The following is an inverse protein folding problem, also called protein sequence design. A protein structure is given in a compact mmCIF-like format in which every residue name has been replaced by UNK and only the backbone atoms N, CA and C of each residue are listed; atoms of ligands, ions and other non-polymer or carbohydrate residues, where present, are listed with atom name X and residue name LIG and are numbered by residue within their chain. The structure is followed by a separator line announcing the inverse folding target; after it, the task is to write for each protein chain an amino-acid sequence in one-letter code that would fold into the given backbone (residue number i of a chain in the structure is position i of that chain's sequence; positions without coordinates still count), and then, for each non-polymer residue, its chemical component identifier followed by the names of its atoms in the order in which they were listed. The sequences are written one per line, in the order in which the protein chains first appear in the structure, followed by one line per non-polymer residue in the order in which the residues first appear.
data_IF_707773018421
#
_entry.id   IF_707773018421
#
_cell.length_a   1.000
_cell.length_b   1.000
_cell.length_c   1.000
_cell.angle_alpha   90.00
_cell.angle_beta   90.00
_cell.angle_gamma   90.00
#
_symmetry.space_group_name_H-M   'P 1'
#
loop_
_entity.id
_entity.type
_entity.pdbx_description
1 polymer ?
#
# COMPACT_ATOMS: atom_id res chain seq x y z
N UNK A 1 48.61 14.93 42.39
CA UNK A 1 47.96 15.51 41.17
C UNK A 1 48.19 14.15 40.26
N UNK A 2 46.98 13.67 39.73
CA UNK A 2 46.70 12.36 39.13
C UNK A 2 45.05 13.03 38.51
N UNK A 3 45.49 13.26 37.01
CA UNK A 3 44.73 14.12 36.12
C UNK A 3 44.32 12.38 35.51
N UNK A 4 43.22 11.70 35.51
CA UNK A 4 42.95 10.76 35.05
C UNK A 4 41.04 11.67 33.79
N UNK A 5 41.87 11.48 32.64
CA UNK A 5 41.60 11.87 31.34
C UNK A 5 40.30 10.93 31.30
N UNK A 6 38.60 12.29 31.20
CA UNK A 6 37.91 10.89 30.64
C UNK A 6 37.71 10.86 29.28
N UNK A 7 37.64 9.71 29.10
CA UNK A 7 37.46 9.59 27.55
C UNK A 7 35.67 9.43 27.14
N UNK A 8 35.66 10.61 26.77
CA UNK A 8 33.89 10.58 26.68
C UNK A 8 33.68 10.33 24.66
N UNK A 9 33.63 8.85 24.89
CA UNK A 9 32.97 8.22 23.11
C UNK A 9 32.04 9.11 23.19
N UNK A 10 31.90 10.10 22.40
CA UNK A 10 30.70 10.16 21.31
C UNK A 10 30.54 8.96 20.57
N UNK A 11 29.82 8.46 20.88
CA UNK A 11 29.10 7.60 19.72
C UNK A 11 28.74 8.78 18.63
N UNK A 12 29.12 9.22 17.51
CA UNK A 12 28.27 9.74 16.17
C UNK A 12 27.38 8.68 15.90
N UNK A 13 26.33 8.70 16.44
CA UNK A 13 25.55 7.87 15.84
C UNK A 13 25.13 8.23 14.40
N UNK A 14 25.07 7.52 13.47
CA UNK A 14 25.07 8.03 12.08
C UNK A 14 23.25 8.22 11.99
N UNK A 15 23.35 9.60 12.08
CA UNK A 15 22.27 10.21 11.83
C UNK A 15 21.38 9.97 10.21
N UNK A 16 21.53 8.22 10.17
CA UNK A 16 20.60 8.04 8.83
C UNK A 16 19.22 8.73 8.85
N UNK A 17 19.42 9.93 7.46
CA UNK A 17 18.46 10.95 7.13
C UNK A 17 17.93 9.96 5.75
N UNK A 18 16.62 8.90 6.65
CA UNK A 18 15.94 8.01 5.77
C UNK A 18 15.10 9.08 5.10
N UNK A 19 14.49 9.17 3.90
CA UNK A 19 14.13 10.31 3.45
C UNK A 19 12.98 10.04 1.64
N UNK A 20 12.22 9.95 2.28
CA UNK A 20 11.74 9.70 0.19
C UNK A 20 10.06 10.25 0.25
N UNK A 21 9.38 10.57 -0.71
CA UNK A 21 8.52 11.23 -1.17
C UNK A 21 7.95 10.63 -2.33
N UNK A 22 6.52 10.85 -3.01
CA UNK A 22 5.76 10.85 -4.45
C UNK A 22 5.84 11.64 -5.00
N UNK A 23 7.00 11.18 -5.73
CA UNK A 23 6.97 12.85 -7.36
C UNK A 23 6.40 12.57 -8.31
N UNK A 24 5.51 13.81 -8.62
CA UNK A 24 4.86 13.90 -9.47
C UNK A 24 4.10 15.22 -9.40
N UNK A 25 4.46 16.32 -11.40
CA UNK A 25 4.14 17.29 -11.39
C UNK A 25 2.77 17.41 -10.46
N UNK A 26 1.79 17.31 -10.51
CA UNK A 26 0.35 17.35 -10.11
C UNK A 26 0.73 17.75 -8.31
N UNK A 27 1.62 17.19 -7.73
CA UNK A 27 2.15 17.56 -5.96
C UNK A 27 1.83 18.58 -5.98
N UNK A 28 1.50 18.89 -4.95
CA UNK A 28 1.86 20.51 -3.86
C UNK A 28 3.46 20.36 -3.50
N UNK A 29 3.90 21.47 -3.74
CA UNK A 29 5.31 21.86 -3.42
C UNK A 29 6.64 21.15 -4.24
N UNK A 30 6.02 20.78 -5.49
CA UNK A 30 6.86 19.80 -6.94
C UNK A 30 8.15 20.57 -6.54
N UNK A 31 8.10 21.78 -6.59
CA UNK A 31 9.76 22.97 -6.61
C UNK A 31 10.26 23.67 -5.42
N UNK A 32 9.46 22.76 -4.23
CA UNK A 32 9.93 23.39 -2.89
C UNK A 32 11.74 22.76 -3.04
N UNK A 33 12.14 23.79 -2.69
CA UNK A 33 13.61 23.00 -1.91
C UNK A 33 14.23 23.51 -0.86
N UNK A 34 15.16 23.40 -0.09
CA UNK A 34 15.70 23.63 1.22
C UNK A 34 16.06 25.17 1.44
N UNK A 35 15.80 25.56 0.31
CA UNK A 35 16.02 27.43 0.67
C UNK A 35 14.64 27.97 0.48
N UNK A 36 13.47 27.15 0.17
CA UNK A 36 12.20 27.79 -0.08
C UNK A 36 11.47 28.53 1.19
N UNK A 37 11.50 27.48 2.60
CA UNK A 37 11.45 27.77 3.81
C UNK A 37 12.51 28.30 4.97
N UNK A 38 12.54 28.52 6.13
CA UNK A 38 13.05 29.18 6.89
C UNK A 38 13.70 27.76 7.71
N UNK A 39 13.24 26.45 7.45
CA UNK A 39 13.58 25.26 7.77
C UNK A 39 13.67 24.43 6.48
N UNK A 40 14.37 23.28 6.62
CA UNK A 40 13.50 22.21 5.57
C UNK A 40 12.46 21.46 5.41
N UNK A 41 11.87 22.28 4.65
CA UNK A 41 10.28 21.73 4.56
C UNK A 41 10.35 20.82 2.34
N UNK A 42 11.74 20.17 2.72
CA UNK A 42 11.56 19.82 0.93
C UNK A 42 10.68 18.69 1.13
N UNK A 43 9.87 17.98 -0.06
CA UNK A 43 8.88 17.00 -0.03
C UNK A 43 9.29 15.75 0.60
N UNK A 44 10.53 15.50 0.51
CA UNK A 44 11.15 14.06 1.13
C UNK A 44 11.47 14.43 2.52
N UNK A 45 10.73 15.48 3.24
CA UNK A 45 11.37 16.04 4.36
C UNK A 45 9.88 15.48 5.75
N UNK A 46 11.03 13.98 6.69
CA UNK A 46 9.97 13.83 7.09
C UNK A 46 9.44 15.06 8.35
N UNK A 47 7.84 14.19 8.25
CA UNK A 47 6.66 15.25 9.29
C UNK A 47 6.27 14.52 11.11
N UNK A 48 6.93 15.25 11.81
CA UNK A 48 7.11 14.92 13.18
C UNK A 48 7.23 16.35 14.45
N UNK A 49 6.28 16.23 15.25
CA UNK A 49 6.21 17.62 16.50
C UNK A 49 5.95 18.83 15.49
N UNK A 50 5.10 18.47 14.50
CA UNK A 50 4.67 19.93 13.94
C UNK A 50 3.17 20.31 14.58
N UNK A 51 2.85 21.35 14.00
CA UNK A 51 1.50 21.70 14.36
C UNK A 51 0.86 21.57 12.81
N UNK A 52 -0.76 22.28 13.21
CA UNK A 52 -1.44 21.16 11.72
C UNK A 52 -0.98 21.99 10.63
N UNK A 53 -0.93 23.44 10.46
CA UNK A 53 -0.68 24.54 9.75
C UNK A 53 0.93 23.65 8.67
N UNK A 54 2.06 23.27 9.79
CA UNK A 54 3.37 22.90 9.41
C UNK A 54 3.05 21.25 8.57
N UNK A 55 2.35 20.72 9.09
CA UNK A 55 2.53 18.85 8.86
C UNK A 55 1.23 18.76 7.57
N UNK A 56 0.07 19.70 7.73
CA UNK A 56 -0.90 18.94 6.55
C UNK A 56 -0.31 19.87 5.56
N UNK A 57 -1.18 19.00 4.20
CA UNK A 57 -0.04 18.72 2.81
C UNK A 57 0.97 19.44 2.83
N UNK A 58 2.05 18.92 3.99
CA UNK A 58 3.20 19.11 3.78
C UNK A 58 3.94 20.89 3.98
N UNK A 59 2.61 21.75 4.59
CA UNK A 59 2.97 23.46 4.26
C UNK A 59 3.08 23.54 3.23
N UNK A 60 3.08 22.96 1.42
CA UNK A 60 3.05 23.31 0.78
C UNK A 60 1.54 23.87 0.10
N UNK A 61 0.60 24.18 0.48
CA UNK A 61 -0.07 24.36 -0.33
C UNK A 61 -0.68 25.93 -1.02
N UNK A 62 0.64 26.56 -0.42
CA UNK A 62 0.91 27.80 -1.28
C UNK A 62 1.86 27.82 -2.60
N UNK A 63 2.17 26.24 -3.00
CA UNK A 63 3.00 26.05 -4.10
C UNK A 63 2.43 24.93 -4.97
N UNK A 64 1.25 25.24 -5.88
CA UNK A 64 0.26 24.41 -6.21
C UNK A 64 1.10 24.05 -7.36
N UNK A 65 0.52 22.72 -7.90
CA UNK A 65 0.97 22.43 -9.17
C UNK A 65 0.45 23.19 -10.50
N UNK A 66 0.77 22.40 -11.46
CA UNK A 66 0.08 23.44 -12.79
C UNK A 66 -1.37 23.26 -12.67
N UNK A 67 -2.29 23.90 -13.43
CA UNK A 67 -3.26 23.72 -13.92
C UNK A 67 -3.60 22.45 -15.01
N UNK A 68 -4.36 21.49 -15.17
CA UNK A 68 -4.10 20.41 -15.71
C UNK A 68 -3.30 19.35 -15.56
N UNK A 69 -2.08 19.33 -14.50
CA UNK A 69 -1.69 18.00 -14.18
C UNK A 69 -2.07 17.31 -13.28
N UNK A 70 -2.93 16.41 -13.32
CA UNK A 70 -3.69 14.92 -12.24
C UNK A 70 -2.26 14.26 -12.72
N UNK A 71 -2.09 13.39 -11.41
CA UNK A 71 -2.19 12.07 -10.87
C UNK A 71 -3.17 11.25 -11.71
N UNK A 72 -3.43 10.44 -12.86
CA UNK A 72 -4.85 9.42 -13.13
C UNK A 72 -4.71 8.38 -12.55
N UNK A 73 -5.83 7.84 -12.40
CA UNK A 73 -6.33 6.79 -11.69
C UNK A 73 -7.51 5.93 -12.29
N UNK A 74 -6.60 4.91 -13.00
CA UNK A 74 -7.36 3.89 -13.84
C UNK A 74 -8.31 3.09 -13.13
N UNK A 75 -9.44 3.11 -13.21
CA UNK A 75 -9.98 2.26 -11.92
C UNK A 75 -10.00 0.60 -12.39
N UNK A 76 -9.73 -0.04 -11.62
CA UNK A 76 -9.59 -1.58 -11.89
C UNK A 76 -7.73 -1.85 -12.22
N UNK A 77 -7.17 -0.96 -12.52
CA UNK A 77 -5.99 -1.30 -12.64
C UNK A 77 -4.73 -0.63 -11.84
N UNK A 78 -3.45 -0.81 -12.12
CA UNK A 78 -2.11 -0.22 -11.59
C UNK A 78 -2.32 1.09 -11.46
N UNK A 79 -2.12 2.11 -11.08
CA UNK A 79 -1.69 3.13 -11.16
C UNK A 79 -0.07 3.32 -10.31
N UNK A 80 0.95 3.69 -11.38
CA UNK A 80 2.38 3.77 -11.05
C UNK A 80 2.92 5.33 -10.30
N UNK A 81 3.05 5.35 -9.13
CA UNK A 81 3.88 6.31 -8.34
C UNK A 81 5.28 5.84 -8.75
N UNK A 82 6.46 7.29 -8.50
CA UNK A 82 7.44 7.47 -8.64
C UNK A 82 7.76 7.79 -6.86
N UNK A 83 8.71 7.03 -6.63
CA UNK A 83 9.06 7.29 -4.84
C UNK A 83 10.19 7.32 -4.33
N UNK A 84 10.92 8.58 -4.14
CA UNK A 84 12.59 8.53 -3.54
C UNK A 84 13.17 9.19 -2.96
N UNK A 85 14.21 9.44 -2.55
CA UNK A 85 14.48 9.88 -2.21
C UNK A 85 15.38 11.11 -2.35
N UNK A 86 15.23 11.63 -3.48
CA UNK A 86 15.24 12.72 -4.46
C UNK A 86 14.74 13.12 -5.57
N UNK A 87 13.88 14.29 -6.33
CA UNK A 87 13.47 14.33 -7.49
C UNK A 87 14.57 14.14 -9.06
N UNK A 88 15.83 14.37 -8.62
CA UNK A 88 16.87 13.78 -9.53
C UNK A 88 16.57 11.99 -9.68
N UNK A 89 16.29 11.49 -8.52
CA UNK A 89 16.13 9.98 -8.82
C UNK A 89 14.90 9.49 -9.67
N UNK A 90 14.35 10.25 -10.18
CA UNK A 90 12.86 9.99 -10.67
C UNK A 90 12.94 10.66 -12.22
N UNK A 91 11.51 10.15 -13.10
CA UNK A 91 11.69 11.26 -14.42
C UNK A 91 11.56 12.25 -14.02
N UNK A 92 11.10 12.98 -13.28
CA UNK A 92 11.16 14.25 -13.60
C UNK A 92 12.10 15.22 -12.67
N UNK A 93 13.44 14.65 -13.05
CA UNK A 93 15.07 14.83 -12.73
C UNK A 93 15.03 16.43 -13.11
N UNK A 94 14.37 16.66 -14.33
CA UNK A 94 15.04 17.73 -15.37
C UNK A 94 14.48 19.10 -14.62
N UNK A 95 13.76 19.28 -13.35
CA UNK A 95 13.32 20.39 -12.35
C UNK A 95 14.36 20.05 -11.27
N UNK A 96 15.21 19.06 -11.09
CA UNK A 96 15.94 19.15 -9.50
C UNK A 96 16.93 19.93 -9.79
N UNK A 97 17.50 20.28 -8.68
CA UNK A 97 18.98 21.04 -8.46
C UNK A 97 19.88 20.35 -9.21
N UNK A 98 19.88 19.18 -8.81
CA UNK A 98 21.25 18.07 -8.96
C UNK A 98 21.26 17.38 -10.30
N UNK A 99 20.19 17.82 -11.17
CA UNK A 99 19.79 16.91 -12.49
C UNK A 99 19.59 14.86 -12.31
N UNK A 100 19.80 14.76 -13.42
CA UNK A 100 19.88 12.83 -13.27
C UNK A 100 20.62 12.33 -12.61
N UNK A 101 20.23 11.72 -11.27
CA UNK A 101 20.94 10.54 -10.51
C UNK A 101 20.43 9.73 -10.28
N UNK A 102 19.61 8.84 -11.52
CA UNK A 102 18.95 7.60 -11.50
C UNK A 102 19.67 6.24 -11.64
N UNK A 103 19.61 5.63 -10.89
CA UNK A 103 20.99 4.53 -11.45
C UNK A 103 20.34 3.77 -12.57
N UNK A 104 21.18 3.60 -13.98
CA UNK A 104 20.66 3.05 -15.03
C UNK A 104 20.88 1.71 -14.77
N UNK A 105 21.43 0.84 -13.60
CA UNK A 105 21.65 -0.47 -13.81
C UNK A 105 20.39 -0.91 -12.66
N UNK A 106 20.03 -0.02 -11.88
CA UNK A 106 18.66 -0.17 -11.48
C UNK A 106 17.60 1.12 -11.36
N UNK A 107 16.66 0.90 -12.00
CA UNK A 107 15.69 1.80 -12.54
C UNK A 107 14.51 1.73 -11.07
N UNK A 108 14.42 0.65 -10.29
CA UNK A 108 13.81 0.95 -9.22
C UNK A 108 14.60 1.01 -7.84
N UNK A 109 15.98 1.50 -7.99
CA UNK A 109 16.46 2.19 -6.85
C UNK A 109 16.01 3.25 -6.12
N UNK A 110 15.40 3.25 -5.08
CA UNK A 110 14.62 4.46 -4.56
C UNK A 110 15.30 5.65 -4.35
N UNK A 111 16.89 5.31 -3.71
CA UNK A 111 18.13 6.12 -3.37
C UNK A 111 19.31 5.60 -4.02
N UNK A 112 19.72 5.93 -5.34
CA UNK A 112 20.97 5.82 -5.68
C UNK A 112 22.13 6.52 -4.98
N UNK A 113 23.40 5.65 -4.82
CA UNK A 113 24.24 5.83 -3.98
C UNK A 113 24.00 5.87 -2.73
N UNK A 114 22.92 5.19 -1.94
CA UNK A 114 22.64 4.97 -0.59
C UNK A 114 22.23 3.62 -0.27
N UNK A 115 22.65 3.45 1.08
CA UNK A 115 21.77 2.44 1.86
C UNK A 115 20.87 2.05 2.39
N UNK A 116 19.65 0.76 2.42
CA UNK A 116 18.24 1.12 2.24
C UNK A 116 17.66 1.84 3.59
N UNK A 117 18.89 2.12 4.80
CA UNK A 117 18.62 3.00 5.68
C UNK A 117 18.23 4.67 5.61
N UNK A 118 18.66 4.59 4.86
CA UNK A 118 18.28 6.06 3.54
C UNK A 118 16.82 6.12 3.15
N UNK A 119 15.84 4.83 3.67
CA UNK A 119 14.47 4.75 3.06
C UNK A 119 13.96 3.93 4.31
N UNK A 120 14.22 3.92 5.43
CA UNK A 120 14.09 3.33 6.71
C UNK A 120 13.97 1.86 6.76
N UNK A 121 14.65 1.11 6.34
CA UNK A 121 14.31 -0.18 6.44
C UNK A 121 15.63 -1.03 6.63
N UNK A 122 15.84 -1.87 7.49
CA UNK A 122 16.73 -3.35 7.48
C UNK A 122 16.52 -3.98 6.23
N UNK A 123 15.31 -3.95 5.37
CA UNK A 123 15.33 -5.11 3.81
C UNK A 123 14.11 -5.37 3.84
N UNK A 124 13.58 -6.29 2.79
CA UNK A 124 12.38 -6.02 2.28
C UNK A 124 11.15 -7.25 3.62
N UNK A 125 11.83 -7.74 4.24
CA UNK A 125 11.22 -7.79 5.32
C UNK A 125 10.82 -7.40 6.77
N UNK A 126 11.39 -6.16 6.48
CA UNK A 126 11.16 -4.85 7.39
C UNK A 126 10.57 -3.75 7.08
N UNK A 127 9.92 -3.87 5.49
CA UNK A 127 8.51 -3.01 5.02
C UNK A 127 7.36 -2.97 5.64
N UNK A 128 7.16 -1.70 6.39
CA UNK A 128 5.79 -1.57 7.00
C UNK A 128 4.42 -0.49 6.20
N UNK A 129 4.97 -0.47 4.65
CA UNK A 129 3.41 -0.38 4.17
C UNK A 129 3.87 1.29 3.75
N UNK A 130 2.87 1.52 2.78
CA UNK A 130 2.31 3.10 2.08
C UNK A 130 0.96 3.12 1.60
N UNK A 131 0.20 4.24 1.71
CA UNK A 131 -1.02 4.14 0.80
C UNK A 131 -0.86 5.62 -0.02
N UNK A 132 -2.16 5.20 -0.65
CA UNK A 132 -2.86 6.29 -1.12
C UNK A 132 -4.39 6.48 -0.73
N UNK A 133 -4.33 8.25 -0.25
CA UNK A 133 -5.81 8.57 0.28
C UNK A 133 -6.55 9.51 -0.79
N UNK A 134 -7.81 9.65 -0.90
CA UNK A 134 -8.65 10.68 -1.68
C UNK A 134 -9.37 10.81 -0.91
N UNK A 135 -9.60 12.43 -1.40
CA UNK A 135 -11.02 13.01 -0.76
C UNK A 135 -11.59 13.99 -2.13
N UNK A 136 -12.76 13.71 -2.63
CA UNK A 136 -13.95 13.74 -3.49
C UNK A 136 -14.18 15.07 -3.13
N UNK A 137 -12.93 16.19 -3.76
CA UNK A 137 -12.75 17.72 -3.84
C UNK A 137 -12.11 18.27 -4.27
N UNK A 138 -12.63 19.40 -5.18
CA UNK A 138 -11.68 20.05 -6.25
C UNK A 138 -10.52 21.17 -5.47
N UNK A 139 -11.71 22.27 -4.71
CA UNK A 139 -10.71 23.29 -3.84
C UNK A 139 -9.96 22.49 -2.48
N UNK A 140 -8.89 22.33 -2.68
CA UNK A 140 -7.82 21.81 -1.40
C UNK A 140 -8.06 22.36 -0.27
N UNK A 141 -8.45 23.66 -0.26
CA UNK A 141 -8.47 24.41 0.88
C UNK A 141 -9.67 23.87 1.78
N UNK A 142 -10.96 23.18 1.13
CA UNK A 142 -12.10 22.53 1.64
C UNK A 142 -12.22 21.08 2.16
N UNK A 143 -10.59 20.83 1.88
CA UNK A 143 -10.05 19.09 1.86
C UNK A 143 -9.69 19.45 4.06
N UNK A 144 -10.51 18.59 4.78
CA UNK A 144 -9.91 17.73 6.03
C UNK A 144 -8.90 17.17 6.14
N UNK A 145 -8.34 16.48 7.05
CA UNK A 145 -7.94 15.32 7.81
C UNK A 145 -8.77 14.26 7.82
N UNK A 146 -10.27 14.51 8.38
CA UNK A 146 -11.03 13.50 8.39
C UNK A 146 -12.10 13.13 6.64
N UNK A 147 -11.85 13.84 5.59
CA UNK A 147 -11.94 13.56 4.48
C UNK A 147 -11.44 12.41 3.53
N UNK A 148 -10.16 12.26 4.11
CA UNK A 148 -9.40 11.56 3.02
C UNK A 148 -9.76 9.84 3.39
N UNK A 149 -10.10 9.14 2.31
CA UNK A 149 -10.56 8.16 2.55
C UNK A 149 -9.00 7.17 2.04
N UNK A 150 -8.14 5.96 2.47
CA UNK A 150 -7.33 4.96 1.96
C UNK A 150 -8.15 4.28 0.85
N UNK A 151 -7.67 4.23 -0.26
CA UNK A 151 -8.30 3.64 -1.16
C UNK A 151 -7.53 2.99 -1.84
N UNK A 152 -5.72 2.90 -1.47
CA UNK A 152 -4.71 1.75 -2.30
C UNK A 152 -3.83 1.90 -0.82
N UNK A 153 -3.05 0.51 -1.25
CA UNK A 153 -2.76 0.12 -0.33
C UNK A 153 -1.01 -0.75 -1.10
N UNK A 154 0.32 -0.14 -0.62
CA UNK A 154 1.48 -1.31 -1.05
C UNK A 154 1.92 -1.96 0.36
N UNK A 155 1.76 -2.62 0.82
CA UNK A 155 2.98 -3.48 1.69
C UNK A 155 4.03 -3.36 1.82
N UNK A 156 4.62 -3.46 0.34
CA UNK A 156 6.13 -3.65 0.38
C UNK A 156 6.30 -1.83 -0.11
N UNK A 157 6.08 -1.36 0.18
CA UNK A 157 6.35 -0.10 -0.21
C UNK A 157 7.77 0.94 0.67
N UNK A 158 8.12 1.91 -0.33
CA UNK A 158 9.22 2.38 -0.09
C UNK A 158 10.54 1.03 -0.22
N UNK A 159 10.43 0.05 -1.27
CA UNK A 159 11.58 -0.53 -1.62
C UNK A 159 11.56 -0.73 -3.01
N UNK A 160 11.03 0.10 -3.93
CA UNK A 160 11.15 0.07 -5.56
C UNK A 160 10.34 1.73 -5.91
N UNK A 161 11.24 2.24 -6.58
CA UNK A 161 11.19 3.65 -7.13
C UNK A 161 9.51 3.82 -7.51
N UNK A 162 9.67 2.68 -8.67
CA UNK A 162 8.04 2.44 -9.35
C UNK A 162 7.12 1.94 -8.03
N UNK A 163 6.15 2.12 -7.80
CA UNK A 163 4.92 1.52 -7.12
C UNK A 163 3.65 1.72 -7.20
N UNK A 164 3.33 0.54 -7.61
CA UNK A 164 2.19 0.11 -8.29
C UNK A 164 0.98 0.08 -6.85
N UNK A 165 0.04 1.16 -7.18
CA UNK A 165 -1.34 1.14 -6.29
C UNK A 165 -2.46 0.54 -7.35
N UNK A 166 -3.32 -0.57 -6.63
CA UNK A 166 -4.17 -0.62 -7.28
C UNK A 166 -5.12 0.12 -7.25
N UNK A 167 -5.88 0.38 -8.06
CA UNK A 167 -7.02 1.18 -8.16
C UNK A 167 -8.31 0.14 -7.76
N UNK A 168 -9.21 0.82 -6.62
CA UNK A 168 -10.87 -0.54 -6.80
C UNK A 168 -11.39 -0.12 -8.12
N UNK A 169 -11.59 -0.97 -8.60
CA UNK A 169 -12.52 -1.12 -10.15
C UNK A 169 -14.23 -0.15 -9.67
N UNK A 170 -14.56 -0.03 -8.90
CA UNK A 170 -15.65 0.71 -8.52
C UNK A 170 -15.95 2.27 -8.00
N UNK A 171 -14.15 2.54 -8.19
CA UNK A 171 -14.37 4.07 -7.66
C UNK A 171 -14.57 5.48 -8.56
N UNK A 172 -16.20 6.13 -8.04
CA UNK A 172 -16.84 7.32 -9.04
C UNK A 172 -15.36 7.65 -9.24
N UNK A 173 -16.37 8.68 -10.83
CA UNK A 173 -16.30 9.87 -11.21
C UNK A 173 -15.55 10.76 -9.97
N UNK A 174 -14.25 12.04 -10.09
CA UNK A 174 -14.23 12.93 -9.29
C UNK A 174 -15.42 14.32 -9.71
N UNK A 175 -15.37 15.05 -8.99
CA UNK A 175 -16.27 16.65 -9.67
C UNK A 175 -15.54 17.15 -10.46
N UNK A 176 -16.02 17.90 -10.65
CA UNK A 176 -14.99 18.93 -11.98
C UNK A 176 -14.27 19.59 -11.17
N UNK A 177 -13.50 19.58 -11.56
CA UNK A 177 -12.06 19.99 -11.60
C UNK A 177 -10.83 19.27 -10.57
N UNK A 178 -11.13 17.92 -10.73
CA UNK A 178 -10.53 16.70 -10.00
C UNK A 178 -10.80 16.40 -8.89
N UNK A 179 -10.16 15.53 -8.08
CA UNK A 179 -9.90 15.34 -6.66
C UNK A 179 -8.60 15.75 -6.26
N UNK A 180 -9.07 15.72 -4.95
CA UNK A 180 -7.27 16.03 -4.46
C UNK A 180 -7.36 14.82 -3.79
N UNK A 181 -5.84 14.31 -3.68
CA UNK A 181 -5.25 12.75 -2.91
C UNK A 181 -4.01 13.18 -2.10
N UNK A 182 -3.57 12.31 -1.30
CA UNK A 182 -2.17 12.00 -0.67
C UNK A 182 -1.28 11.29 -0.59
N UNK A 183 0.10 10.72 -0.62
CA UNK A 183 0.39 9.78 -0.59
C UNK A 183 0.88 9.71 0.93
N UNK A 184 0.68 8.45 1.85
CA UNK A 184 1.13 8.89 3.12
C UNK A 184 2.26 6.94 3.00
N UNK A 185 3.16 7.65 4.14
CA UNK A 185 3.78 6.11 4.75
C UNK A 185 4.43 6.60 5.87
N UNK A 186 4.67 5.53 6.55
CA UNK A 186 5.08 5.17 8.25
C UNK A 186 6.02 4.09 8.06
N UNK A 187 7.15 4.29 8.52
CA UNK A 187 8.21 3.00 8.72
C UNK A 187 8.72 2.11 9.64
N UNK A 188 9.24 1.58 9.68
CA UNK A 188 9.60 0.12 10.77
C UNK A 188 10.11 1.15 11.53
N UNK A 189 10.05 0.76 13.22
CA UNK A 189 10.97 1.66 14.25
C UNK A 189 12.27 1.08 14.22
N UNK A 190 12.65 0.15 13.43
CA UNK A 190 13.88 -0.18 13.31
C UNK A 190 14.66 0.40 12.65
N UNK A 191 14.28 1.16 11.62
CA UNK A 191 15.71 2.02 11.03
C UNK A 191 15.21 2.97 11.22
N UNK A 192 16.00 4.40 11.35
CA UNK A 192 15.54 5.59 12.00
C UNK A 192 14.88 6.42 12.94
N UNK A 193 14.46 7.40 13.15
CA UNK A 193 13.77 8.41 13.97
C UNK A 193 11.83 8.01 13.85
N UNK A 194 11.64 8.50 14.67
CA UNK A 194 9.23 8.60 14.79
C UNK A 194 9.07 9.93 13.47
N UNK A 195 8.66 9.32 12.38
CA UNK A 195 8.39 10.03 11.29
C UNK A 195 7.17 9.86 10.69
N UNK A 196 6.36 10.35 10.27
CA UNK A 196 5.45 9.87 9.04
C UNK A 196 5.33 10.83 8.02
N UNK A 197 4.98 10.86 6.77
CA UNK A 197 5.19 11.15 5.12
C UNK A 197 3.95 11.53 4.86
N UNK A 198 3.61 13.01 4.18
CA UNK A 198 2.81 12.99 3.44
C UNK A 198 3.11 14.14 2.30
N UNK A 199 2.52 13.41 1.40
CA UNK A 199 2.50 14.35 -0.51
C UNK A 199 1.00 14.51 -0.59
N UNK A 200 0.78 15.56 -0.66
CA UNK A 200 -0.50 16.03 -1.49
C UNK A 200 -0.21 15.93 -2.79
N UNK A 201 -1.04 15.93 -3.49
CA UNK A 201 -1.29 15.83 -5.20
C UNK A 201 -2.68 15.92 -5.78
N UNK A 202 -2.79 16.97 -7.23
CA UNK A 202 -4.24 16.75 -7.81
C UNK A 202 -4.10 15.22 -8.25
N UNK A 203 -5.50 14.94 -8.15
CA UNK A 203 -5.76 13.46 -9.15
C UNK A 203 -7.16 13.35 -9.72
N UNK A 204 -7.38 12.38 -10.41
CA UNK A 204 -8.64 12.50 -11.33
C UNK A 204 -8.49 10.67 -11.74
N UNK A 205 -10.01 10.36 -11.71
CA UNK A 205 -10.57 8.82 -11.93
C UNK A 205 -10.68 8.76 -13.45
N UNK A 206 -10.26 7.71 -13.72
CA UNK A 206 -10.61 7.43 -15.43
C UNK A 206 -10.64 6.16 -15.58
N UNK A 207 -11.75 5.91 -16.43
CA UNK A 207 -12.62 4.41 -16.69
C UNK A 207 -13.20 4.27 -15.73
N UNK A 208 -14.03 5.38 -15.00
CA UNK A 208 -14.92 5.21 -13.61
C UNK A 208 -16.49 4.47 -14.97
N UNK A 209 -16.70 3.98 -13.95
CA UNK A 209 -18.45 2.34 -14.24
C UNK A 209 -19.01 2.81 -13.49
N UNK A 210 -19.08 3.23 -12.05
CA UNK A 210 -20.12 3.52 -10.98
C UNK A 210 -19.96 4.95 -10.17
N UNK A 211 -21.39 5.39 -10.23
CA UNK A 211 -21.33 6.49 -9.39
C UNK A 211 -21.85 6.35 -8.20
N UNK A 212 -21.43 5.14 -7.76
CA UNK A 212 -21.11 4.95 -5.85
C UNK A 212 -20.62 5.52 -5.35
N UNK A 213 -20.80 6.70 -4.32
CA UNK A 213 -19.79 7.06 -3.62
C UNK A 213 -19.26 6.71 -2.42
N UNK A 214 -18.03 7.30 -1.95
CA UNK A 214 -16.97 6.55 -1.13
C UNK A 214 -17.98 6.74 0.49
N UNK A 215 -18.27 5.74 1.41
CA UNK A 215 -18.69 5.72 2.81
C UNK A 215 -17.38 6.79 3.33
N UNK A 216 -18.03 7.23 4.19
CA UNK A 216 -17.41 8.58 5.34
C UNK A 216 -16.17 7.91 6.01
N UNK A 217 -14.75 8.10 5.60
CA UNK A 217 -13.66 7.35 6.81
C UNK A 217 -13.67 7.49 7.27
N UNK A 218 -13.51 6.12 8.40
CA UNK A 218 -13.36 6.13 9.93
C UNK A 218 -12.09 6.10 10.60
N UNK A 219 -11.04 5.78 11.71
CA UNK A 219 -10.26 5.69 12.12
C UNK A 219 -10.04 4.01 11.73
N UNK A 220 -8.79 4.00 11.99
CA UNK A 220 -8.52 2.68 11.13
C UNK A 220 -7.34 2.17 13.02
N UNK A 221 -8.52 0.78 13.32
CA UNK A 221 -8.18 0.47 14.74
C UNK A 221 -6.72 -0.81 14.38
N UNK A 222 -6.32 -0.87 15.26
CA UNK A 222 -4.71 -2.30 15.99
C UNK A 222 -5.91 -3.07 15.92
N UNK A 223 -6.03 -4.05 14.69
CA UNK A 223 -6.34 -5.57 14.85
C UNK A 223 -5.83 -6.77 14.68
N UNK A 224 -4.82 -6.54 13.94
CA UNK A 224 -4.22 -7.59 13.12
C UNK A 224 -3.38 -7.93 13.91
N UNK A 225 -2.15 -9.32 14.36
CA UNK A 225 -1.75 -9.62 15.18
C UNK A 225 -0.72 -9.02 14.81
N UNK A 226 0.46 -8.98 16.06
CA UNK A 226 1.66 -8.10 16.32
C UNK A 226 2.22 -8.72 17.43
N UNK A 227 3.52 -9.72 17.03
CA UNK A 227 3.92 -10.43 17.84
C UNK A 227 5.26 -9.91 18.83
N UNK A 228 5.56 -8.38 17.98
CA UNK A 228 6.27 -7.99 18.54
C UNK A 228 6.22 -7.02 19.95
N UNK A 229 4.77 -6.64 20.04
CA UNK A 229 4.07 -6.24 21.08
C UNK A 229 3.28 -7.44 22.00
N UNK A 230 3.66 -8.63 21.69
CA UNK A 230 2.56 -9.66 22.51
C UNK A 230 1.51 -9.81 22.26
N UNK A 231 1.03 -9.43 21.12
CA UNK A 231 -0.15 -9.50 20.17
C UNK A 231 -0.04 -10.87 19.31
N UNK A 232 0.24 -12.37 19.89
CA UNK A 232 -0.08 -13.24 18.99
C UNK A 232 -1.09 -13.42 18.13
N UNK A 233 -2.27 -12.73 18.29
CA UNK A 233 -3.36 -13.18 17.48
C UNK A 233 -4.13 -12.34 16.97
N UNK A 234 -4.46 -12.01 16.13
CA UNK A 234 -5.91 -10.77 15.64
C UNK A 234 -6.97 -11.12 16.21
N UNK A 235 -7.15 -9.26 16.57
CA UNK A 235 -8.90 -9.65 16.98
C UNK A 235 -9.87 -8.83 16.01
N UNK A 236 -10.38 -9.61 14.72
CA UNK A 236 -10.89 -9.23 13.55
C UNK A 236 -12.19 -8.56 14.02
N UNK A 237 -12.93 -8.88 15.01
CA UNK A 237 -14.25 -7.78 15.71
C UNK A 237 -13.36 -6.67 16.16
N UNK A 238 -12.65 -5.99 16.25
CA UNK A 238 -11.61 -5.17 16.46
C UNK A 238 -11.14 -3.95 15.55
N UNK A 239 -11.61 -5.04 14.46
CA UNK A 239 -10.83 -3.67 12.93
C UNK A 239 -11.90 -2.66 12.88
N UNK A 240 -11.55 -1.91 11.63
CA UNK A 240 -12.07 -1.10 11.36
C UNK A 240 -12.62 -1.53 9.54
N UNK A 241 -13.76 -1.78 9.68
CA UNK A 241 -14.23 -2.10 8.38
C UNK A 241 -14.18 -0.97 7.76
N UNK A 242 -14.39 -1.22 6.17
CA UNK A 242 -14.75 -0.17 5.24
C UNK A 242 -13.56 0.26 4.55
N UNK A 243 -14.36 2.00 4.86
CA UNK A 243 -13.63 3.40 4.75
C UNK A 243 -12.67 3.44 5.61
N UNK A 244 -11.92 4.03 5.22
CA UNK A 244 -10.25 4.14 6.61
C UNK A 244 -10.05 5.32 6.24
N UNK A 245 -9.25 6.05 7.44
CA UNK A 245 -8.45 7.70 7.19
C UNK A 245 -7.45 7.39 7.70
N UNK A 246 -6.28 8.07 6.55
CA UNK A 246 -4.74 7.82 6.64
C UNK A 246 -4.48 8.14 8.33
N UNK A 247 -3.11 7.62 8.82
CA UNK A 247 -2.43 7.79 10.12
C UNK A 247 -2.11 9.23 10.06
N UNK A 248 -2.52 10.11 11.09
CA UNK A 248 -1.78 11.28 11.47
C UNK A 248 -1.65 10.76 12.62
N UNK A 249 -0.10 11.11 12.96
CA UNK A 249 0.51 10.16 14.18
C UNK A 249 2.13 11.43 14.54
N UNK A 250 2.33 11.24 15.48
CA UNK A 250 3.45 11.95 16.08
C UNK A 250 3.93 13.50 15.81
N UNK A 251 2.40 14.17 15.70
CA UNK A 251 2.60 15.68 15.56
C UNK A 251 1.82 16.55 16.74
N UNK A 252 2.28 17.83 16.65
CA UNK A 252 1.48 18.22 17.95
C UNK A 252 -0.11 18.67 17.81
N UNK A 253 -0.30 18.48 16.86
CA UNK A 253 -2.35 18.92 16.54
C UNK A 253 -3.02 17.98 15.51
N UNK A 254 -3.81 17.53 15.38
CA UNK A 254 -5.16 16.73 14.66
C UNK A 254 -4.28 15.45 14.54
N UNK A 255 -4.15 14.58 15.42
CA UNK A 255 -3.32 13.48 15.47
C UNK A 255 -5.16 12.51 15.20
N UNK A 256 -5.09 11.41 14.78
CA UNK A 256 -5.65 10.45 14.83
C UNK A 256 -5.58 8.88 15.58
N UNK A 257 -4.30 9.11 15.36
CA UNK A 257 -3.28 7.83 16.35
C UNK A 257 -2.47 8.29 17.40
N UNK A 258 -2.43 7.61 18.31
CA UNK A 258 -2.04 7.92 19.50
C UNK A 258 -0.82 6.83 20.15
N UNK A 259 -0.12 5.78 19.39
CA UNK A 259 0.62 4.92 19.32
C UNK A 259 2.34 5.16 19.47
N UNK A 260 2.98 4.48 20.83
CA UNK A 260 4.03 4.95 20.86
C UNK A 260 5.45 4.45 20.12
N UNK A 261 6.44 5.86 20.11
CA UNK A 261 7.51 5.24 19.61
C UNK A 261 7.98 4.12 18.59
N UNK A 262 7.73 2.99 19.75
CA UNK A 262 8.25 1.69 19.25
C UNK A 262 7.31 1.03 18.57
N UNK A 263 6.04 1.50 18.43
CA UNK A 263 4.99 0.86 18.07
C UNK A 263 3.91 1.44 16.91
N UNK A 264 4.27 1.79 15.68
CA UNK A 264 3.81 3.02 15.48
C UNK A 264 2.47 2.37 14.28
N UNK A 265 2.12 3.09 14.52
CA UNK A 265 0.75 2.65 13.25
C UNK A 265 1.40 2.40 11.67
N UNK A 266 1.03 1.18 10.91
CA UNK A 266 1.46 0.82 9.46
C UNK A 266 0.11 0.32 8.46
N UNK A 267 0.61 0.59 7.29
CA UNK A 267 -0.09 0.21 6.72
C UNK A 267 -0.56 -0.89 5.88
N UNK A 268 -0.63 -1.67 7.03
CA UNK A 268 -1.21 -3.36 6.51
C UNK A 268 -1.62 -3.71 7.53
N UNK A 269 -1.72 -5.56 7.36
CA UNK A 269 -3.08 -6.30 8.06
C UNK A 269 -3.03 -5.85 9.45
N UNK A 270 -1.68 -5.24 10.12
CA UNK A 270 -1.84 -4.65 11.60
C UNK A 270 -3.07 -3.43 11.81
N UNK A 271 -3.47 -3.03 10.87
CA UNK A 271 -4.54 -2.08 10.72
C UNK A 271 -5.82 -2.23 9.80
N UNK A 272 -6.10 -3.54 9.48
CA UNK A 272 -7.05 -3.78 8.48
C UNK A 272 -6.80 -3.11 7.01
N UNK A 273 -5.51 -2.84 6.65
CA UNK A 273 -5.56 -2.40 5.37
C UNK A 273 -4.49 -3.55 4.63
N UNK A 274 -5.66 -3.80 3.39
CA UNK A 274 -5.39 -5.37 2.86
C UNK A 274 -4.37 -4.47 1.85
N UNK A 275 -3.15 -5.65 1.61
CA UNK A 275 -2.53 -5.05 0.26
C UNK A 275 -2.69 -4.94 -1.01
N UNK A 276 -2.88 -3.86 -1.58
CA UNK A 276 -3.86 -3.55 -2.88
C UNK A 276 -4.93 -2.48 -2.83
N UNK A 277 -5.91 -2.67 -3.82
CA UNK A 277 -7.14 -1.81 -3.97
C UNK A 277 -7.83 -2.28 -2.37
N UNK A 278 -8.30 -1.07 -2.00
CA UNK A 278 -9.35 -1.45 -0.96
C UNK A 278 -10.71 -1.37 -1.36
N UNK A 279 -11.76 -2.64 -1.64
CA UNK A 279 -12.77 -2.71 -2.54
C UNK A 279 -13.76 -2.70 -1.62
N UNK A 280 -13.99 -2.26 -0.56
CA UNK A 280 -14.48 -2.35 0.72
C UNK A 280 -15.25 -1.09 0.71
N UNK A 281 -14.56 0.40 0.66
CA UNK A 281 -14.80 1.36 0.82
C UNK A 281 -16.11 2.36 0.72
N UNK A 282 -16.83 1.82 0.15
CA UNK A 282 -17.83 2.29 -0.67
C UNK A 282 -19.32 2.56 0.61
N UNK A 283 -20.06 3.21 -0.16
CA UNK A 283 -21.95 3.06 0.75
C UNK A 283 -22.08 1.68 0.86
N UNK A 284 -22.11 1.02 -0.54
CA UNK A 284 -22.86 -0.39 -0.47
C UNK A 284 -22.36 -1.54 -0.60
N UNK A 285 -20.94 -1.42 0.01
CA UNK A 285 -20.17 -2.17 0.12
C UNK A 285 -20.28 -3.37 1.48
N UNK A 286 -21.49 -2.67 2.34
CA UNK A 286 -21.81 -3.70 3.38
C UNK A 286 -23.40 -3.61 3.51
N UNK A 287 -23.97 -4.86 4.19
CA UNK A 287 -25.33 -4.79 4.66
C UNK A 287 -25.39 -4.04 5.76
N UNK A 288 -24.39 -4.56 6.54
CA UNK A 288 -24.23 -3.67 8.39
C UNK A 288 -23.16 -3.83 8.92
N UNK A 289 -22.39 -2.88 9.11
CA UNK A 289 -20.68 -2.67 9.76
C UNK A 289 -21.02 -2.69 11.43
N UNK A 290 -21.11 -4.11 12.26
CA UNK A 290 -21.37 -3.67 13.67
C UNK A 290 -20.08 -2.87 14.06
N UNK A 291 -20.67 -2.03 15.38
CA UNK A 291 -19.07 -1.35 16.36
C UNK A 291 -18.32 -2.29 16.66
N UNK A 292 -16.89 -1.90 16.39
CA UNK A 292 -16.26 -2.80 16.92
C UNK A 292 -15.92 -2.91 18.24
N UNK A 293 -15.69 -4.02 18.60
CA UNK A 293 -15.75 -4.60 20.04
C UNK A 293 -15.08 -5.99 20.33
N UNK A 294 -14.61 -6.43 21.59
CA UNK A 294 -13.88 -7.84 21.21
C UNK A 294 -14.64 -9.16 21.02
N UNK A 295 -16.10 -8.84 21.25
CA UNK A 295 -17.42 -9.72 20.96
C UNK A 295 -18.36 -9.39 19.75
N UNK A 296 -18.08 -8.30 18.73
CA UNK A 296 -18.88 -7.92 17.84
C UNK A 296 -19.31 -8.81 17.14
N UNK A 297 -20.10 -8.79 16.60
CA UNK A 297 -20.37 -9.52 14.88
C UNK A 297 -19.56 -9.28 14.34
N UNK A 298 -19.20 -9.86 13.10
CA UNK A 298 -18.27 -9.64 11.90
C UNK A 298 -19.46 -9.22 10.79
N UNK A 299 -18.68 -7.82 9.92
CA UNK A 299 -19.48 -7.58 9.42
C UNK A 299 -19.87 -8.15 8.23
N UNK A 300 -21.46 -7.75 7.47
CA UNK A 300 -22.01 -8.39 6.83
C UNK A 300 -21.81 -7.97 5.42
N UNK A 301 -21.00 -8.76 4.49
CA UNK A 301 -20.41 -7.55 3.07
C UNK A 301 -22.11 -8.23 2.09
N UNK A 302 -22.36 -6.44 0.97
CA UNK A 302 -23.43 -6.77 0.53
C UNK A 302 -22.97 -7.57 -0.68
N UNK A 303 -23.90 -8.56 -1.77
CA UNK A 303 -23.11 -8.60 -2.84
C UNK A 303 -23.35 -7.75 -4.41
N UNK A 304 -22.48 -7.44 -4.60
CA UNK A 304 -22.10 -6.44 -5.05
C UNK A 304 -21.98 -6.74 -6.46
N UNK A 305 -21.38 -8.15 -6.72
CA UNK A 305 -20.95 -8.43 -7.86
C UNK A 305 -22.36 -8.93 -9.31
N UNK A 306 -23.57 -8.56 -9.12
CA UNK A 306 -24.40 -8.34 -9.67
C UNK A 306 -24.81 -7.32 -10.68
N UNK A 307 -24.07 -5.86 -9.64
CA UNK A 307 -24.19 -4.55 -10.29
C UNK A 307 -22.98 -4.07 -11.08
N UNK A 308 -22.13 -4.83 -11.86
CA UNK A 308 -21.05 -3.84 -12.98
C UNK A 308 -21.54 -4.71 -14.06
N UNK A 309 -21.83 -3.46 -14.95
CA UNK A 309 -22.03 -3.90 -16.04
C UNK A 309 -21.22 -4.93 -16.61
N UNK A 310 -21.73 -6.06 -16.70
CA UNK A 310 -20.82 -7.07 -17.84
C UNK A 310 -20.24 -6.18 -19.34
N UNK A 311 -18.89 -5.89 -19.49
CA UNK A 311 -18.40 -6.27 -20.94
C UNK A 311 -19.31 -6.96 -21.44
N UNK A 312 -19.55 -6.19 -22.58
CA UNK A 312 -20.05 -6.95 -24.00
C UNK A 312 -19.18 -7.82 -24.74
N UNK A 313 -19.03 -9.10 -24.32
CA UNK A 313 -17.82 -9.93 -25.80
C UNK A 313 -18.69 -10.26 -26.69
N UNK A 314 -18.54 -9.13 -27.86
CA UNK A 314 -18.33 -9.01 -28.79
C UNK A 314 -17.99 -10.55 -29.51
N UNK A 315 -18.55 -11.71 -29.19
CA UNK A 315 -17.63 -12.79 -29.74
C UNK A 315 -18.44 -12.66 -31.23
N UNK A 316 -17.24 -12.54 -32.11
CA UNK A 316 -17.51 -12.78 -33.80
C UNK A 316 -17.05 -14.17 -33.84
N UNK A 317 -18.18 -14.72 -33.84
CA UNK A 317 -18.26 -16.42 -34.45
C UNK A 317 -17.80 -16.58 -35.99
N UNK A 318 -16.63 -16.75 -36.39
CA UNK A 318 -16.69 -17.46 -37.81
C UNK A 318 -16.75 -18.95 -37.73
N UNK A 319 -18.07 -18.99 -37.98
CA UNK A 319 -18.58 -20.56 -38.95
C UNK A 319 -17.71 -20.30 -39.31
N UNK A 320 -16.93 -21.90 -39.22
CA UNK A 320 -16.67 -23.09 -40.05
C UNK A 320 -17.20 -24.27 -40.22
N UNK A 321 -17.83 -24.61 -41.11
CA UNK A 321 -18.73 -25.98 -41.71
C UNK A 321 -18.14 -27.57 -41.56
N UNK A 322 -19.01 -28.03 -40.94
CA UNK A 322 -18.27 -29.38 -41.00
C UNK A 322 -18.34 -30.23 -41.96
N UNK A 323 -17.10 -30.34 -42.46
CA UNK A 323 -17.02 -31.99 -43.60
C UNK A 323 -17.12 -33.38 -42.59
N UNK A 324 -17.24 -34.43 -42.64
CA UNK A 324 -17.52 -35.33 -42.48
C UNK A 324 -17.47 -36.93 -43.84
N UNK A 325 -16.71 -37.59 -43.51
CA UNK A 325 -16.78 -38.73 -44.08
C UNK A 325 -15.31 -39.16 -44.91
N UNK A 326 -14.45 -40.18 -44.09
CA UNK A 326 -15.00 -41.72 -44.08
C UNK A 326 -14.22 -42.67 -43.81
N UNK A 327 -14.92 -44.16 -43.38
CA UNK A 327 -14.23 -45.03 -42.36
C UNK A 327 -13.50 -45.61 -43.99
N UNK A 328 -12.06 -46.67 -43.38
CA UNK A 328 -12.49 -47.72 -43.06
C UNK A 328 -10.82 -48.06 -43.22
N UNK A 329 -9.30 -49.20 -42.89
CA UNK A 329 -9.88 -50.41 -42.30
C UNK A 329 -8.63 -51.17 -41.55
N UNK A 330 -8.84 -52.07 -41.09
CA UNK A 330 -7.57 -53.08 -40.25
C UNK A 330 -6.20 -53.07 -40.81
N UNK A 331 -5.01 -53.05 -40.32
CA UNK A 331 -4.50 -54.41 -40.19
C UNK A 331 -3.19 -54.11 -39.10
N UNK A 332 -2.98 -55.17 -38.52
CA UNK A 332 -2.02 -56.42 -37.27
C UNK A 332 -0.56 -55.45 -37.97
N UNK A 333 0.70 -55.45 -36.98
CA UNK A 333 1.20 -56.12 -36.06
C UNK A 333 2.11 -55.68 -35.17
N UNK A 334 2.41 -56.67 -33.97
CA UNK A 334 3.38 -57.21 -33.19
C UNK A 334 4.45 -55.95 -32.26
N UNK A 335 4.98 -56.17 -31.21
CA UNK A 335 5.78 -55.67 -30.67
C UNK A 335 6.09 -55.64 -28.97
N UNK A 336 5.82 -56.82 -28.55
CA UNK A 336 6.62 -57.01 -27.35
C UNK A 336 7.09 -56.23 -26.17
N UNK A 337 6.38 -56.37 -24.85
CA UNK A 337 7.45 -56.35 -23.76
C UNK A 337 7.84 -55.44 -22.48
N UNK A 338 6.65 -55.07 -21.48
CA UNK A 338 7.99 -55.23 -20.39
C UNK A 338 6.35 -54.96 -19.19
N UNK A 339 6.61 -55.40 -18.03
CA UNK A 339 5.99 -55.33 -16.66
C UNK A 339 6.09 -53.92 -15.97
N UNK A 340 5.25 -53.55 -15.37
CA UNK A 340 5.27 -53.59 -13.86
C UNK A 340 4.53 -52.75 -13.09
N UNK A 341 3.15 -53.34 -12.54
CA UNK A 341 2.93 -53.69 -11.12
C UNK A 341 2.23 -52.22 -10.62
N UNK A 342 0.93 -52.02 -10.12
CA UNK A 342 0.11 -51.57 -9.25
C UNK A 342 0.43 -51.81 -7.57
N UNK A 343 0.89 -50.43 -7.22
CA UNK A 343 1.16 -49.99 -5.79
C UNK A 343 0.10 -48.59 -5.20
N UNK A 344 -0.57 -49.51 -4.59
CA UNK A 344 -1.03 -48.89 -3.48
C UNK A 344 -0.14 -48.15 -2.35
N UNK A 345 -0.18 -46.93 -2.69
CA UNK A 345 0.51 -46.41 -1.15
C UNK A 345 -0.78 -46.25 -0.39
N UNK A 346 -0.56 -46.97 1.24
CA UNK A 346 -1.19 -46.85 2.11
C UNK A 346 -1.08 -45.50 3.08
N UNK A 347 -2.03 -44.58 3.42
CA UNK A 347 -2.06 -43.64 4.22
C UNK A 347 -1.53 -44.35 5.60
N UNK A 348 -0.18 -43.76 6.02
CA UNK A 348 0.24 -44.00 7.12
C UNK A 348 -0.39 -43.11 8.38
N UNK A 349 -0.97 -43.49 9.26
CA UNK A 349 -1.63 -42.33 10.77
C UNK A 349 -0.80 -42.71 11.21
N UNK A 350 0.73 -42.13 12.03
CA UNK A 350 1.43 -42.15 12.77
C UNK A 350 2.18 -40.72 13.05
N UNK A 351 1.91 -39.77 13.80
CA UNK A 351 2.09 -38.63 13.89
C UNK A 351 0.99 -37.79 14.74
N UNK A 352 0.14 -38.33 15.43
CA UNK A 352 0.08 -37.92 16.72
C UNK A 352 0.76 -37.75 17.99
N UNK A 353 1.21 -36.59 18.20
CA UNK A 353 2.14 -35.82 19.26
C UNK A 353 3.27 -35.44 19.16
N UNK A 354 3.65 -34.05 18.40
CA UNK A 354 4.82 -33.60 18.54
C UNK A 354 4.34 -32.17 18.72
N UNK A 355 4.64 -31.31 19.73
CA UNK A 355 4.66 -29.93 20.33
C UNK A 355 4.52 -29.07 19.00
N UNK A 356 2.98 -28.29 19.25
CA UNK A 356 3.26 -27.35 18.20
C UNK A 356 4.44 -25.91 18.41
N UNK A 357 5.49 -25.92 17.58
CA UNK A 357 6.38 -25.27 17.38
C UNK A 357 6.33 -23.36 16.89
N UNK A 358 6.51 -22.25 17.64
CA UNK A 358 6.42 -21.13 17.73
C UNK A 358 6.56 -20.42 16.19
N UNK A 359 7.18 -21.19 15.03
CA UNK A 359 7.30 -20.53 13.79
C UNK A 359 6.67 -20.85 12.46
N UNK A 360 5.52 -21.63 12.68
CA UNK A 360 4.55 -21.60 11.85
C UNK A 360 3.31 -20.52 11.49
N UNK A 361 3.08 -19.42 12.87
CA UNK A 361 2.24 -18.62 12.80
C UNK A 361 2.87 -17.18 12.47
N UNK A 362 3.88 -17.18 12.66
CA UNK A 362 4.67 -16.02 12.26
C UNK A 362 4.79 -15.72 10.34
N UNK A 363 4.56 -16.92 9.90
CA UNK A 363 4.99 -17.35 8.99
C UNK A 363 3.18 -16.88 7.70
N UNK A 364 2.53 -16.93 8.66
CA UNK A 364 1.05 -16.49 7.69
C UNK A 364 1.18 -14.67 7.40
N UNK A 365 1.27 -14.00 8.70
CA UNK A 365 1.38 -12.29 7.93
C UNK A 365 2.63 -12.25 7.07
N UNK A 366 3.56 -12.90 6.98
CA UNK A 366 4.97 -12.59 6.23
C UNK A 366 4.90 -13.59 4.48
N UNK A 367 3.84 -14.65 4.85
CA UNK A 367 4.06 -15.15 3.38
C UNK A 367 2.65 -14.86 2.18
N UNK A 368 2.03 -13.72 2.92
CA UNK A 368 0.98 -12.62 2.08
C UNK A 368 1.67 -11.97 1.55
N UNK A 369 2.68 -11.37 1.66
CA UNK A 369 3.69 -10.24 0.99
C UNK A 369 4.38 -10.86 0.13
N UNK A 370 4.36 -12.30 0.13
CA UNK A 370 5.04 -13.07 -1.01
C UNK A 370 4.28 -13.54 -2.11
N UNK A 371 3.04 -13.64 -2.11
CA UNK A 371 2.22 -14.32 -3.06
C UNK A 371 1.79 -13.06 -4.13
N UNK A 372 1.46 -13.64 -5.54
CA UNK A 372 0.87 -12.99 -6.20
C UNK A 372 -0.38 -12.53 -6.03
N UNK A 373 -0.88 -11.07 -6.38
CA UNK A 373 -2.50 -10.06 -5.66
C UNK A 373 -3.48 -11.61 -5.84
N UNK A 374 -3.51 -12.01 -7.37
CA UNK A 374 -5.13 -13.22 -7.13
C UNK A 374 -4.98 -14.02 -6.17
N UNK A 375 -3.51 -14.70 -5.63
CA UNK A 375 -3.66 -15.73 -4.57
C UNK A 375 -4.19 -15.41 -3.72
N UNK A 376 -3.52 -13.87 -3.23
CA UNK A 376 -4.19 -13.16 -1.79
C UNK A 376 -5.55 -12.82 -1.95
N UNK A 377 -6.43 -12.85 -2.90
CA UNK A 377 -7.89 -12.30 -2.88
C UNK A 377 -8.57 -13.13 -2.56
N UNK A 378 -8.33 -14.86 -3.36
CA UNK A 378 -8.57 -15.90 -2.95
C UNK A 378 -8.22 -16.67 -1.47
N UNK A 379 -7.74 -15.68 -0.46
CA UNK A 379 -7.57 -16.34 0.65
C UNK A 379 -9.12 -15.57 1.83
N UNK A 380 -8.83 -14.46 1.30
CA UNK A 380 -9.86 -13.60 2.07
C UNK A 380 -11.72 -13.77 1.54
N UNK A 381 -11.90 -14.15 0.23
CA UNK A 381 -13.21 -14.95 -0.05
C UNK A 381 -13.63 -16.13 0.58
N UNK A 382 -12.48 -16.62 1.14
CA UNK A 382 -12.85 -17.95 2.29
C UNK A 382 -13.23 -17.57 3.99
N UNK A 383 -13.65 -16.27 3.86
CA UNK A 383 -14.35 -15.89 5.68
C UNK A 383 -15.20 -15.02 5.28
#
# INVERSE_FOLDING_TARGET
MLAIVSLAIFTLLPRVSGHSAFFHPSMWGFNVTDKTFDYDNRPVAPIKNMNFDKWWFHNHLDYPPNEGDFFELPVGEPATAEIACNKGATSYFASSEGGDIRDPNNPNNVCPNSGTEAYHTLGFDDLEGCALAIAYKSDVKQVQPEDFTIFSVNQTCVWTRFTEFQVPARMPPCPEGGCICSFFWIHSPNSGGEENYMNGFRCDVTGSISDVPLAKPTVARRCGADPVNNRLQAAPANCTYGAKQPFYWFNNERNNMFEGTYSPPVYNDRYNFLDGAQDDIFIDSYLSVPTPAPNAAMPLLADVSAKLPIASINDSTTAIAPRACGKADSSLSSGDGSTAEYAKAKRDMSDAHRPWSRSRIALMSRRSRKLDWKKRRSLWNMW
#
